data_IF_933033294703
#
_entry.id   IF_933033294703
#
_cell.length_a   1.000
_cell.length_b   1.000
_cell.length_c   1.000
_cell.angle_alpha   90.00
_cell.angle_beta   90.00
_cell.angle_gamma   90.00
#
_symmetry.space_group_name_H-M   'P 1'
#
loop_
_entity.id
_entity.type
_entity.pdbx_description
1 polymer ?
#
# COMPACT_ATOMS: atom_id res chain seq x y z
N UNK A 1 17.07 7.98 -1.76
CA UNK A 1 15.48 7.40 -1.15
C UNK A 1 15.57 7.98 0.17
N UNK A 2 14.03 8.59 -0.20
CA UNK A 2 13.78 9.61 1.35
C UNK A 2 13.47 8.74 2.02
N UNK A 3 12.48 8.27 2.28
CA UNK A 3 12.09 7.33 3.65
C UNK A 3 13.24 5.66 3.55
N UNK A 4 14.32 5.58 3.27
CA UNK A 4 15.57 4.86 3.56
C UNK A 4 16.80 5.61 4.21
N UNK A 5 16.38 7.36 4.42
CA UNK A 5 17.34 8.06 4.86
C UNK A 5 17.38 8.32 6.11
N UNK A 6 15.88 8.71 6.01
CA UNK A 6 15.07 8.73 7.31
C UNK A 6 14.21 7.78 8.12
N UNK A 7 13.56 7.85 9.25
CA UNK A 7 12.90 6.41 9.99
C UNK A 7 11.76 7.49 9.51
N UNK A 8 10.49 6.34 8.95
CA UNK A 8 9.16 6.83 8.61
C UNK A 8 9.26 8.18 9.09
N UNK A 9 9.12 7.70 10.75
CA UNK A 9 8.59 9.03 11.49
C UNK A 9 9.69 10.10 10.93
N UNK A 10 10.73 10.22 10.71
CA UNK A 10 11.21 11.55 10.67
C UNK A 10 11.71 12.70 9.17
N UNK A 11 10.22 12.22 8.40
CA UNK A 11 10.11 12.41 7.14
C UNK A 11 9.65 14.01 7.11
N UNK A 12 10.40 15.24 6.89
CA UNK A 12 10.20 16.35 7.24
C UNK A 12 8.94 17.39 7.02
N UNK A 13 8.31 16.75 5.62
CA UNK A 13 7.34 17.68 4.81
C UNK A 13 5.78 16.60 5.94
N UNK A 14 6.11 15.58 6.19
CA UNK A 14 5.03 14.95 7.28
C UNK A 14 5.10 15.63 8.66
N UNK A 15 6.41 15.46 9.30
CA UNK A 15 6.33 16.05 10.15
C UNK A 15 5.30 17.87 10.80
N UNK A 16 5.72 18.80 8.75
CA UNK A 16 5.05 19.86 9.35
C UNK A 16 3.62 19.34 9.17
N UNK A 17 3.40 19.28 7.89
CA UNK A 17 1.66 18.21 7.70
C UNK A 17 1.54 18.52 8.92
N UNK A 18 2.23 17.37 10.14
CA UNK A 18 1.27 16.81 11.63
C UNK A 18 1.14 18.19 12.45
N UNK A 19 2.41 19.08 11.93
CA UNK A 19 2.16 20.03 13.02
C UNK A 19 1.11 21.39 12.54
N UNK A 20 0.79 21.36 11.13
CA UNK A 20 -0.03 22.16 11.32
C UNK A 20 -1.66 21.56 10.91
N UNK A 21 -1.74 20.57 11.06
CA UNK A 21 -3.27 20.32 11.22
C UNK A 21 -3.07 19.74 12.71
N UNK A 22 -2.55 19.40 13.63
CA UNK A 22 -2.30 19.30 15.22
C UNK A 22 -2.55 18.18 15.09
N UNK A 23 -1.91 16.85 14.45
CA UNK A 23 -1.95 15.49 14.32
C UNK A 23 -0.76 15.03 15.74
N UNK A 24 -0.94 13.75 15.95
CA UNK A 24 -0.08 13.23 16.84
C UNK A 24 0.87 12.74 16.46
N UNK A 25 0.84 12.16 15.15
CA UNK A 25 1.67 11.21 14.42
C UNK A 25 2.28 11.61 12.62
N UNK A 26 3.57 11.15 12.33
CA UNK A 26 3.48 11.10 10.79
C UNK A 26 3.31 10.02 10.62
N UNK A 27 2.41 10.51 9.58
CA UNK A 27 1.68 9.35 8.41
C UNK A 27 2.57 9.45 7.13
N UNK A 28 3.61 9.34 6.99
CA UNK A 28 4.45 9.24 5.78
C UNK A 28 4.22 7.55 5.20
N UNK A 29 4.35 6.79 6.31
CA UNK A 29 4.14 5.15 6.03
C UNK A 29 2.65 5.17 5.07
N UNK A 30 1.36 5.68 5.80
CA UNK A 30 0.26 5.63 5.17
C UNK A 30 0.64 6.44 3.56
N UNK A 31 0.98 6.85 3.21
CA UNK A 31 1.30 7.37 1.82
C UNK A 31 1.78 5.61 1.05
N UNK A 32 2.89 5.57 1.41
CA UNK A 32 3.92 4.34 1.14
C UNK A 32 2.40 2.98 0.90
N UNK A 33 1.67 2.58 1.69
CA UNK A 33 0.60 1.83 1.86
C UNK A 33 -0.78 1.95 1.03
N UNK A 34 -0.83 3.57 0.45
CA UNK A 34 -1.49 3.50 -0.46
C UNK A 34 -0.96 3.23 -1.87
N UNK A 35 0.23 3.80 -2.00
CA UNK A 35 1.15 3.11 -3.28
C UNK A 35 0.88 1.29 -3.76
N UNK A 36 1.71 1.01 -2.52
CA UNK A 36 1.31 -0.28 -2.42
C UNK A 36 -0.07 -1.24 -2.84
N UNK A 37 -0.88 -0.44 -2.66
CA UNK A 37 -2.18 -1.01 -2.68
C UNK A 37 -2.51 -0.71 -4.45
N UNK A 38 -1.86 0.53 -4.99
CA UNK A 38 -2.49 1.35 -6.22
C UNK A 38 -1.65 0.89 -7.23
N UNK A 39 -0.59 0.50 -7.39
CA UNK A 39 0.69 0.45 -7.78
C UNK A 39 0.20 -1.21 -8.33
N UNK A 40 0.73 -1.89 -7.52
CA UNK A 40 0.65 -3.40 -8.03
C UNK A 40 -0.85 -4.00 -8.45
N UNK A 41 -2.18 -3.52 -8.28
CA UNK A 41 -3.38 -3.56 -8.83
C UNK A 41 -3.22 -3.79 -10.16
N UNK A 42 -2.61 -2.65 -10.62
CA UNK A 42 -2.78 -2.27 -12.38
C UNK A 42 -1.49 -3.14 -12.64
N UNK A 43 -0.35 -3.79 -12.26
CA UNK A 43 0.23 -4.33 -12.48
C UNK A 43 -0.19 -6.18 -12.81
N UNK A 44 -0.97 -6.54 -11.27
CA UNK A 44 -1.62 -7.74 -11.54
C UNK A 44 -2.73 -7.74 -12.84
N UNK A 45 -3.49 -6.28 -12.58
CA UNK A 45 -4.81 -6.24 -13.88
C UNK A 45 -3.94 -6.95 -15.56
N UNK A 46 -3.07 -6.12 -15.80
CA UNK A 46 -2.31 -6.11 -16.61
C UNK A 46 -1.51 -7.71 -16.81
N UNK A 47 -0.90 -8.51 -16.13
CA UNK A 47 -0.43 -9.84 -15.83
C UNK A 47 -1.45 -10.58 -16.23
N UNK A 48 -2.76 -10.75 -15.36
CA UNK A 48 -3.93 -11.56 -15.51
C UNK A 48 -4.90 -11.18 -16.69
N UNK A 49 -4.58 -10.07 -17.76
CA UNK A 49 -5.51 -9.65 -18.46
C UNK A 49 -4.60 -10.09 -19.64
N UNK A 50 -3.15 -10.44 -20.34
CA UNK A 50 -2.31 -10.92 -20.92
C UNK A 50 -1.78 -12.65 -20.89
N UNK A 51 -2.23 -12.56 -19.91
CA UNK A 51 -1.95 -14.11 -19.80
C UNK A 51 -3.33 -14.80 -19.59
N UNK A 52 -4.32 -13.89 -20.00
CA UNK A 52 -5.83 -14.53 -20.29
C UNK A 52 -6.05 -15.64 -18.60
N UNK A 53 -5.22 -15.41 -17.92
CA UNK A 53 -5.99 -16.35 -16.04
C UNK A 53 -7.09 -16.31 -15.43
N UNK A 54 -7.69 -15.14 -16.06
CA UNK A 54 -9.41 -14.88 -15.40
C UNK A 54 -10.18 -14.03 -16.05
N UNK A 55 -10.82 -14.57 -17.36
CA UNK A 55 -11.90 -14.16 -18.03
C UNK A 55 -12.73 -13.51 -17.44
N UNK A 56 -13.46 -13.42 -16.68
CA UNK A 56 -14.14 -12.31 -16.22
C UNK A 56 -14.01 -11.09 -15.52
N UNK A 57 -13.97 -10.18 -16.35
CA UNK A 57 -14.05 -8.48 -15.39
C UNK A 57 -14.19 -8.28 -13.77
N UNK A 58 -15.01 -9.30 -13.56
CA UNK A 58 -15.86 -9.38 -12.15
C UNK A 58 -14.76 -10.02 -10.76
N UNK A 59 -14.39 -11.44 -11.88
CA UNK A 59 -13.72 -12.17 -10.68
C UNK A 59 -12.41 -11.69 -11.20
N UNK A 60 -11.75 -11.27 -11.65
CA UNK A 60 -10.51 -10.65 -12.18
C UNK A 60 -10.21 -9.26 -10.89
N UNK A 61 -11.42 -8.25 -10.88
CA UNK A 61 -11.12 -7.20 -10.09
C UNK A 61 -11.18 -7.88 -8.67
N UNK A 62 -12.33 -8.44 -8.11
CA UNK A 62 -12.27 -9.15 -7.36
C UNK A 62 -11.11 -9.46 -6.45
N UNK A 63 -10.47 -10.61 -7.53
CA UNK A 63 -9.12 -11.58 -7.11
C UNK A 63 -8.08 -10.50 -6.95
N UNK A 64 -7.71 -8.83 -8.12
CA UNK A 64 -6.91 -7.91 -7.53
C UNK A 64 -6.86 -7.49 -6.09
N UNK A 65 -8.00 -7.22 -5.72
CA UNK A 65 -8.11 -6.06 -4.56
C UNK A 65 -7.57 -7.65 -3.28
N UNK A 66 -8.05 -8.51 -3.33
CA UNK A 66 -7.68 -10.02 -2.54
C UNK A 66 -6.39 -9.82 -2.32
N UNK A 67 -5.39 -10.23 -4.08
CA UNK A 67 -4.07 -10.29 -3.63
C UNK A 67 -3.05 -8.66 -2.98
N UNK A 68 -3.71 -7.55 -3.46
CA UNK A 68 -3.68 -6.27 -2.89
C UNK A 68 -3.40 -5.98 -1.41
N UNK A 69 -4.34 -6.79 -0.90
CA UNK A 69 -4.71 -7.16 0.40
C UNK A 69 -3.61 -7.86 1.36
N UNK A 70 -3.87 -8.61 0.70
CA UNK A 70 -2.96 -9.86 1.29
C UNK A 70 -1.30 -9.56 1.52
N UNK A 71 -0.76 -8.76 0.12
CA UNK A 71 0.63 -8.39 -0.36
C UNK A 71 0.66 -7.51 0.69
N UNK A 72 -0.22 -6.45 1.37
CA UNK A 72 0.16 -5.41 2.94
C UNK A 72 0.21 -6.20 3.72
N UNK A 73 -0.65 -7.05 3.90
CA UNK A 73 -1.15 -8.30 4.89
C UNK A 73 0.61 -9.08 5.47
N UNK A 74 1.18 -9.19 4.16
CA UNK A 74 2.04 -10.51 4.10
C UNK A 74 3.74 -9.25 4.78
N UNK A 75 3.22 -7.55 3.85
CA UNK A 75 4.98 -6.72 4.37
C UNK A 75 4.48 -6.68 6.02
N UNK A 76 3.09 -6.59 6.79
CA UNK A 76 3.20 -5.86 8.13
C UNK A 76 3.88 -7.13 8.77
N UNK A 77 3.47 -8.44 8.46
CA UNK A 77 3.87 -9.83 8.71
C UNK A 77 5.55 -10.00 8.70
N UNK A 78 6.15 -9.43 7.79
CA UNK A 78 7.40 -9.27 8.11
C UNK A 78 7.99 -7.90 8.68
N UNK A 79 7.77 -7.11 9.00
CA UNK A 79 7.69 -5.91 9.79
C UNK A 79 7.45 -6.27 11.43
N UNK A 80 6.79 -7.32 11.49
CA UNK A 80 6.09 -7.82 12.78
C UNK A 80 7.52 -9.19 12.87
N UNK A 81 8.19 -9.46 12.36
CA UNK A 81 8.69 -10.58 12.48
C UNK A 81 10.54 -9.67 12.57
N UNK A 82 10.93 -8.48 11.81
CA UNK A 82 11.93 -7.94 12.25
C UNK A 82 11.99 -7.58 12.89
N UNK A 83 10.80 -6.82 13.75
CA UNK A 83 10.69 -5.99 14.97
C UNK A 83 11.19 -6.96 16.06
N UNK A 84 10.37 -8.62 15.90
CA UNK A 84 10.80 -9.21 17.04
C UNK A 84 12.81 -9.92 16.87
N UNK A 85 13.23 -10.53 15.98
CA UNK A 85 14.11 -10.28 15.73
C UNK A 85 15.21 -9.25 16.06
N UNK A 86 15.30 -7.90 15.84
CA UNK A 86 16.07 -7.22 16.23
C UNK A 86 16.23 -6.57 17.75
N UNK A 87 15.14 -6.97 18.53
CA UNK A 87 15.21 -6.69 20.06
C UNK A 87 14.77 -4.99 19.89
N UNK A 88 14.97 -4.48 19.33
CA UNK A 88 14.22 -2.76 19.40
C UNK A 88 13.14 -2.65 20.07
N UNK A 89 12.68 -2.23 20.88
CA UNK A 89 10.78 -1.75 21.09
C UNK A 89 10.46 -1.82 19.89
N UNK A 90 9.38 -2.28 19.80
CA UNK A 90 8.78 -2.17 18.47
C UNK A 90 7.81 -1.36 18.45
N UNK A 91 7.64 -0.29 19.08
CA UNK A 91 7.60 0.78 18.72
C UNK A 91 8.43 2.01 17.77
N UNK A 92 9.68 1.91 18.43
CA UNK A 92 11.15 2.62 17.53
C UNK A 92 11.02 2.02 16.17
N UNK A 93 10.87 0.81 15.84
CA UNK A 93 11.13 0.10 14.23
C UNK A 93 9.84 0.06 13.57
N UNK A 94 8.51 0.20 14.07
CA UNK A 94 7.61 -0.35 13.43
C UNK A 94 6.93 1.16 13.18
N UNK A 95 7.16 1.95 13.69
CA UNK A 95 6.73 3.54 13.17
C UNK A 95 5.61 3.93 14.26
N UNK A 96 5.03 2.75 14.75
CA UNK A 96 3.95 3.00 15.22
C UNK A 96 3.17 4.44 15.95
N UNK A 97 4.37 4.99 16.67
CA UNK A 97 4.29 5.84 17.60
C UNK A 97 3.13 5.97 18.46
N UNK A 98 2.59 4.90 19.45
CA UNK A 98 1.95 4.26 20.44
C UNK A 98 0.78 4.22 19.77
N UNK A 99 0.18 3.95 17.83
CA UNK A 99 -0.71 3.76 17.64
C UNK A 99 -1.42 2.16 17.56
N UNK A 100 -1.91 1.66 18.58
CA UNK A 100 -2.47 0.36 18.16
C UNK A 100 -2.86 -0.17 16.93
N UNK A 101 -3.58 0.53 16.21
CA UNK A 101 -4.16 0.27 14.74
C UNK A 101 -3.61 0.63 13.81
N UNK A 102 -1.91 0.61 13.48
CA UNK A 102 -1.24 0.97 12.45
C UNK A 102 -1.42 0.15 11.54
N UNK A 103 -1.11 -1.05 11.89
CA UNK A 103 -0.75 -2.30 11.08
C UNK A 103 -2.50 -1.97 9.86
N UNK A 104 -3.42 -2.37 11.11
CA UNK A 104 -5.16 -2.48 10.20
C UNK A 104 -5.28 -1.23 9.53
N UNK A 105 -5.15 0.03 9.98
CA UNK A 105 -5.00 1.49 8.79
C UNK A 105 -4.12 1.03 8.07
N UNK A 106 -2.93 0.49 7.66
CA UNK A 106 -1.95 0.21 6.85
C UNK A 106 -2.56 -0.50 5.63
N UNK A 107 -3.07 -1.98 6.02
CA UNK A 107 -3.63 -2.45 5.05
C UNK A 107 -4.97 -1.99 4.58
N UNK A 108 -5.69 -1.23 5.73
CA UNK A 108 -7.38 -0.41 5.00
C UNK A 108 -6.62 0.76 3.53
N UNK A 109 -5.46 1.25 3.62
CA UNK A 109 -4.70 2.17 3.11
C UNK A 109 -4.77 1.55 1.46
N UNK A 110 -3.84 0.13 1.85
CA UNK A 110 -3.61 -0.56 0.57
C UNK A 110 -5.09 -0.80 0.07
N UNK A 111 -5.65 -1.27 0.87
CA UNK A 111 -7.27 -2.06 0.06
C UNK A 111 -7.82 -0.42 -0.69
N UNK A 112 -7.54 0.33 -0.02
CA UNK A 112 -8.17 1.64 -1.12
C UNK A 112 -7.30 2.39 -1.99
N UNK A 113 -6.25 2.33 -1.89
CA UNK A 113 -4.68 2.60 -3.09
C UNK A 113 -5.70 1.91 -4.19
N UNK A 114 -6.02 -0.37 -4.24
CA UNK A 114 -6.22 -0.81 -5.24
C UNK A 114 -7.59 -0.46 -5.80
N UNK A 115 -8.91 -0.45 -4.77
CA UNK A 115 -9.69 -0.18 -5.60
C UNK A 115 -9.34 1.19 -6.13
N UNK A 116 -9.26 2.12 -5.77
CA UNK A 116 -8.95 3.58 -6.31
C UNK A 116 -8.19 3.30 -7.94
N UNK A 117 -6.94 3.11 -7.88
CA UNK A 117 -6.40 2.45 -9.03
C UNK A 117 -7.49 1.83 -10.06
N UNK A 118 -8.09 1.00 -9.88
CA UNK A 118 -9.15 -0.22 -10.90
C UNK A 118 -10.09 0.64 -10.98
N UNK A 119 -10.59 1.66 -10.18
CA UNK A 119 -12.05 2.91 -10.84
C UNK A 119 -11.04 3.57 -11.16
N UNK A 120 -10.28 4.34 -11.26
CA UNK A 120 -9.75 5.24 -12.04
C UNK A 120 -9.31 5.23 -13.78
N UNK A 121 -8.11 3.95 -13.54
CA UNK A 121 -7.27 3.41 -14.47
C UNK A 121 -8.11 2.35 -15.26
N UNK A 122 -8.90 1.45 -14.79
CA UNK A 122 -9.20 0.11 -15.67
C UNK A 122 -9.53 0.61 -17.19
N UNK A 123 -10.74 1.38 -17.04
CA UNK A 123 -11.20 1.94 -18.84
C UNK A 123 -9.80 2.44 -19.61
N UNK A 124 -8.76 3.10 -18.99
CA UNK A 124 -7.84 3.64 -19.64
C UNK A 124 -6.73 2.44 -20.10
N UNK A 125 -6.55 1.93 -19.23
CA UNK A 125 -6.11 0.63 -19.37
C UNK A 125 -6.35 -0.53 -20.28
N UNK A 126 -7.87 -0.54 -20.32
CA UNK A 126 -8.66 -1.39 -21.56
C UNK A 126 -8.46 -1.03 -22.72
N UNK A 127 -8.31 0.39 -23.15
CA UNK A 127 -8.04 1.06 -24.33
C UNK A 127 -5.94 1.12 -25.03
N UNK A 128 -5.54 1.28 -23.61
CA UNK A 128 -3.97 1.26 -24.13
C UNK A 128 -3.76 -0.48 -24.29
N UNK A 129 -4.10 -1.65 -23.87
CA UNK A 129 -4.12 -2.48 -24.26
C UNK A 129 -4.66 -3.03 -25.81
N UNK A 130 -5.67 -2.65 -26.15
CA UNK A 130 -6.24 -3.02 -27.70
C UNK A 130 -5.58 -1.97 -28.19
N UNK A 131 -4.48 -0.66 -27.83
CA UNK A 131 -4.14 0.07 -29.20
C UNK A 131 -2.76 -1.20 -29.22
N UNK A 132 -2.27 -1.96 -28.37
CA UNK A 132 -1.26 -2.56 -28.44
C UNK A 132 -0.88 -3.80 -28.88
N UNK A 133 -2.23 -4.66 -29.60
CA UNK A 133 -2.54 -5.55 -30.13
C UNK A 133 -2.94 -5.29 -31.77
#
# INVERSE_FOLDING_TARGET
MVGGHYTYAEVPLFNEIRDLLGGHRNNFDKLGHFAQGFVPAMIAREILIRKEVIGSVRWRTFFIICFCLAFSALYELIEWWVALLTGDSAEAFLGTQGYVWDTQSDMALALVGAVVALVCLSRYHDRQLKSMQ
#
